data_IF_128626360155
#
_entry.id   IF_128626360155
#
_cell.length_a   1.000
_cell.length_b   1.000
_cell.length_c   1.000
_cell.angle_alpha   90.00
_cell.angle_beta   90.00
_cell.angle_gamma   90.00
#
_symmetry.space_group_name_H-M   'P 1'
#
loop_
_entity.id
_entity.type
_entity.pdbx_description
1 polymer ?
#
# COMPACT_ATOMS: atom_id res chain seq x y z
N UNK A 1 -3.09 -15.31 66.25
CA UNK A 1 -4.37 -15.81 65.00
C UNK A 1 -4.95 -14.41 64.23
N UNK A 2 -3.60 -14.25 63.31
CA UNK A 2 -4.07 -13.59 62.35
C UNK A 2 -5.41 -13.90 61.47
N UNK A 3 -6.36 -12.98 61.34
CA UNK A 3 -7.17 -12.94 59.97
C UNK A 3 -6.60 -12.94 58.72
N UNK A 4 -6.18 -14.26 58.23
CA UNK A 4 -5.74 -13.84 56.78
C UNK A 4 -7.21 -13.21 56.10
N UNK A 5 -7.02 -12.24 54.98
CA UNK A 5 -8.08 -11.91 54.38
C UNK A 5 -8.79 -12.66 53.65
N UNK A 6 -10.06 -13.20 53.69
CA UNK A 6 -10.52 -13.61 52.83
C UNK A 6 -10.83 -13.22 51.33
N UNK A 7 -10.02 -13.57 50.53
CA UNK A 7 -10.08 -13.10 49.04
C UNK A 7 -11.12 -14.19 48.52
N UNK A 8 -12.02 -13.19 47.86
CA UNK A 8 -13.29 -13.96 46.95
C UNK A 8 -12.76 -13.66 45.97
N UNK A 9 -12.72 -14.56 44.94
CA UNK A 9 -12.14 -14.51 43.44
C UNK A 9 -13.79 -14.45 42.98
N UNK A 10 -14.12 -13.15 42.82
CA UNK A 10 -15.54 -13.58 42.12
C UNK A 10 -15.25 -13.32 40.48
N UNK A 11 -14.78 -13.93 39.38
CA UNK A 11 -14.72 -13.82 38.80
C UNK A 11 -16.13 -13.03 37.83
N UNK A 12 -15.36 -11.42 37.56
CA UNK A 12 -16.34 -10.11 36.89
C UNK A 12 -16.52 -10.57 35.37
N UNK A 13 -17.93 -11.00 35.49
CA UNK A 13 -18.61 -11.55 34.04
C UNK A 13 -18.87 -10.10 33.24
N UNK A 14 -18.19 -9.98 32.19
CA UNK A 14 -18.86 -8.73 31.74
C UNK A 14 -20.22 -8.87 30.37
N UNK A 15 -21.16 -7.89 30.62
CA UNK A 15 -22.47 -7.85 30.03
C UNK A 15 -21.89 -7.89 28.24
N UNK A 16 -21.34 -7.06 28.06
CA UNK A 16 -20.88 -6.58 26.70
C UNK A 16 -19.52 -6.41 26.74
N UNK A 17 -18.74 -7.01 25.31
CA UNK A 17 -17.45 -6.85 25.13
C UNK A 17 -17.37 -6.40 23.75
N UNK A 18 -16.34 -5.35 23.34
CA UNK A 18 -16.25 -5.70 22.14
C UNK A 18 -14.75 -4.92 21.50
N UNK A 19 -13.74 -5.37 21.32
CA UNK A 19 -12.34 -5.18 21.11
C UNK A 19 -11.94 -5.12 19.50
N UNK A 20 -11.09 -3.89 19.38
CA UNK A 20 -10.65 -4.00 18.29
C UNK A 20 -9.05 -3.59 17.74
N UNK A 21 -8.65 -3.71 17.46
CA UNK A 21 -6.93 -3.47 16.99
C UNK A 21 -7.11 -2.78 15.29
N UNK A 22 -6.52 -1.17 15.65
CA UNK A 22 -6.16 -0.37 14.39
C UNK A 22 -4.67 -0.47 14.14
N UNK A 23 -4.64 -1.26 12.97
CA UNK A 23 -2.89 -1.04 12.37
C UNK A 23 -3.01 -0.66 11.13
N UNK A 24 -2.12 0.23 10.86
CA UNK A 24 -1.67 1.54 10.34
C UNK A 24 -0.40 0.79 9.72
N UNK A 25 0.09 -0.19 8.60
CA UNK A 25 0.95 -0.52 8.48
C UNK A 25 1.91 0.40 8.43
N UNK A 26 3.45 0.07 8.76
CA UNK A 26 4.48 1.02 8.94
C UNK A 26 4.20 2.34 9.57
N UNK A 27 3.13 2.75 10.55
CA UNK A 27 2.56 3.66 11.24
C UNK A 27 1.95 3.33 12.65
N UNK A 28 1.15 3.99 12.79
CA UNK A 28 0.42 3.72 14.18
C UNK A 28 -0.54 2.65 14.04
N UNK A 29 -0.25 2.08 15.60
CA UNK A 29 -0.89 0.71 16.13
C UNK A 29 -1.86 1.08 17.38
N UNK A 30 -3.27 1.07 17.47
CA UNK A 30 -3.68 1.27 18.61
C UNK A 30 -4.72 0.18 19.00
N UNK A 31 -5.12 0.08 20.21
CA UNK A 31 -5.92 -0.90 20.67
C UNK A 31 -7.26 -0.10 21.44
N UNK A 32 -8.35 -0.99 21.11
CA UNK A 32 -9.43 -0.29 22.23
C UNK A 32 -10.24 -1.55 22.26
N UNK A 33 -10.55 -1.27 23.52
CA UNK A 33 -12.01 -2.45 24.19
C UNK A 33 -12.87 -2.02 25.05
N UNK A 34 -14.20 -1.96 24.92
CA UNK A 34 -15.16 -1.53 25.36
C UNK A 34 -15.98 -2.58 26.13
N UNK A 35 -15.78 -2.55 27.35
CA UNK A 35 -16.26 -3.25 28.81
C UNK A 35 -16.98 -3.04 29.21
N UNK A 36 -18.50 -3.37 29.16
CA UNK A 36 -19.49 -3.00 29.89
C UNK A 36 -19.56 -4.01 31.14
N UNK A 37 -20.45 -3.64 32.31
CA UNK A 37 -20.65 -4.04 33.30
C UNK A 37 -21.88 -3.92 34.18
N UNK A 38 -22.81 -4.90 34.34
CA UNK A 38 -23.97 -4.34 35.27
C UNK A 38 -23.47 -3.66 36.70
N UNK A 39 -24.16 -2.39 36.99
CA UNK A 39 -23.38 -1.93 38.12
C UNK A 39 -23.78 -2.41 39.68
N UNK A 40 -25.39 -3.62 39.18
CA UNK A 40 -25.40 -4.31 40.28
C UNK A 40 -24.30 -5.79 40.54
N UNK A 41 -23.41 -5.77 39.89
CA UNK A 41 -22.37 -6.60 39.90
C UNK A 41 -20.97 -5.84 40.39
N UNK A 42 -20.76 -4.32 40.24
CA UNK A 42 -19.92 -3.54 40.49
C UNK A 42 -20.17 -3.42 42.04
N UNK A 43 -21.00 -2.67 42.58
CA UNK A 43 -21.25 -1.89 43.54
C UNK A 43 -20.04 -1.00 43.36
N UNK A 44 -19.85 -0.54 44.53
CA UNK A 44 -18.86 0.65 45.12
C UNK A 44 -17.50 0.33 44.44
N UNK A 45 -16.96 -0.66 43.79
CA UNK A 45 -16.17 -1.17 43.25
C UNK A 45 -15.48 -0.68 41.82
N UNK A 46 -16.00 0.47 41.78
CA UNK A 46 -16.22 0.94 39.86
C UNK A 46 -14.44 1.29 39.84
N UNK A 47 -13.91 2.06 40.67
CA UNK A 47 -13.14 2.74 40.97
C UNK A 47 -11.40 2.01 40.81
N UNK A 48 -11.67 0.53 41.58
CA UNK A 48 -10.68 -0.26 41.80
C UNK A 48 -10.79 -1.30 40.67
N UNK A 49 -11.88 -1.44 39.91
CA UNK A 49 -12.19 -2.13 38.31
C UNK A 49 -11.51 -1.14 37.46
N UNK A 50 -11.80 0.04 37.30
CA UNK A 50 -10.98 1.10 36.49
C UNK A 50 -8.78 1.12 36.91
N UNK A 51 -9.10 0.54 38.09
CA UNK A 51 -7.22 0.65 38.48
C UNK A 51 -6.85 -0.42 38.12
N UNK A 52 -7.68 -1.77 38.31
CA UNK A 52 -7.29 -2.93 37.60
C UNK A 52 -6.89 -2.98 36.16
N UNK A 53 -8.32 -2.34 35.51
CA UNK A 53 -7.99 -2.46 33.75
C UNK A 53 -6.40 -1.54 33.57
N UNK A 54 -6.02 -0.15 34.32
CA UNK A 54 -5.10 0.54 33.75
C UNK A 54 -4.15 -0.48 33.94
N UNK A 55 -3.77 -1.24 35.11
CA UNK A 55 -2.79 -1.97 35.14
C UNK A 55 -1.19 -2.07 35.45
N UNK A 56 -0.19 -2.59 34.91
CA UNK A 56 0.67 -2.19 35.15
C UNK A 56 1.54 -1.93 33.48
N UNK A 57 0.07 -1.97 32.46
CA UNK A 57 0.95 -1.61 31.28
C UNK A 57 0.51 0.19 30.98
N UNK A 58 -0.26 1.05 31.82
CA UNK A 58 -0.50 2.29 31.66
C UNK A 58 -1.31 2.63 30.46
N UNK A 59 -2.04 1.57 30.42
CA UNK A 59 -3.80 1.71 29.41
C UNK A 59 -4.36 3.14 30.68
N UNK A 60 -5.30 4.06 29.21
CA UNK A 60 -5.99 4.72 29.12
C UNK A 60 -7.23 3.99 29.20
N UNK A 61 -7.67 4.32 30.33
CA UNK A 61 -9.11 4.22 30.70
C UNK A 61 -9.97 5.08 30.84
N UNK A 62 -10.97 5.09 30.24
CA UNK A 62 -12.28 6.28 30.66
C UNK A 62 -13.70 5.33 30.83
N UNK A 63 -13.91 6.30 32.00
CA UNK A 63 -15.16 5.27 32.59
C UNK A 63 -16.44 6.51 32.37
N UNK A 64 -18.09 5.40 31.85
CA UNK A 64 -18.81 6.03 31.65
C UNK A 64 -20.23 5.26 32.42
N UNK A 65 -20.85 5.73 33.44
CA UNK A 65 -21.74 5.28 34.53
C UNK A 65 -23.36 5.52 33.93
N UNK A 66 -24.02 4.78 33.77
CA UNK A 66 -25.32 5.04 33.69
C UNK A 66 -25.94 4.73 34.63
N UNK A 67 -27.54 4.15 34.47
CA UNK A 67 -28.34 3.71 36.29
C UNK A 67 -27.66 2.33 36.46
N UNK A 68 -27.66 1.85 35.30
CA UNK A 68 -27.58 0.33 35.33
C UNK A 68 -26.52 -0.41 34.84
N UNK A 69 -25.65 0.20 34.37
CA UNK A 69 -24.53 0.02 33.73
C UNK A 69 -23.35 0.90 33.75
N UNK A 70 -22.11 -0.08 33.87
CA UNK A 70 -20.82 1.00 33.67
C UNK A 70 -19.97 0.61 32.35
N UNK A 71 -19.91 1.22 31.77
CA UNK A 71 -18.66 1.13 30.66
C UNK A 71 -17.38 1.65 31.45
N UNK A 72 -16.29 0.46 30.48
CA UNK A 72 -14.77 1.34 30.74
C UNK A 72 -15.02 1.15 28.98
N UNK A 73 -13.34 2.44 28.80
CA UNK A 73 -12.88 2.19 27.75
C UNK A 73 -11.62 2.24 27.97
N UNK A 74 -11.06 0.96 27.25
CA UNK A 74 -9.15 0.93 27.62
C UNK A 74 -8.90 1.07 26.26
N UNK A 75 -8.27 2.05 26.47
CA UNK A 75 -6.90 2.64 24.75
C UNK A 75 -5.59 2.13 25.43
N UNK A 76 -5.05 2.02 24.46
CA UNK A 76 -3.77 2.06 23.93
C UNK A 76 -2.65 2.46 22.60
N UNK A 77 -1.74 3.32 22.18
CA UNK A 77 -1.31 3.68 21.00
C UNK A 77 -0.05 3.45 21.02
N UNK A 78 0.71 3.46 19.54
CA UNK A 78 2.17 3.70 19.45
C UNK A 78 2.37 4.43 18.50
N UNK A 79 3.51 4.78 17.88
CA UNK A 79 3.47 5.06 16.69
C UNK A 79 3.52 4.00 15.99
N UNK A 80 4.75 2.77 16.01
CA UNK A 80 4.72 1.95 15.21
C UNK A 80 4.03 0.66 15.96
N UNK A 81 4.14 -0.32 15.19
CA UNK A 81 3.94 -2.23 15.69
C UNK A 81 4.71 -2.58 16.75
N UNK A 82 6.70 -2.27 17.08
CA UNK A 82 7.67 -2.83 17.80
C UNK A 82 7.52 -2.07 19.04
N UNK A 83 7.07 -0.99 18.81
CA UNK A 83 7.04 0.48 19.99
C UNK A 83 5.96 -0.56 20.83
N UNK A 84 4.40 -0.28 19.86
CA UNK A 84 3.03 -1.16 20.73
C UNK A 84 3.79 -2.32 21.32
N UNK A 85 4.08 -3.40 20.64
CA UNK A 85 4.56 -4.59 21.57
C UNK A 85 5.34 -4.77 22.77
N UNK A 86 6.67 -3.39 21.93
CA UNK A 86 7.32 -3.41 23.39
C UNK A 86 6.25 -2.48 24.65
N UNK A 87 5.85 -1.74 24.25
CA UNK A 87 4.76 -1.16 25.49
C UNK A 87 3.34 -2.29 26.40
N UNK A 88 3.39 -2.65 25.80
CA UNK A 88 1.76 -3.49 25.69
C UNK A 88 1.77 -4.83 26.01
N UNK A 89 3.22 -5.66 25.07
CA UNK A 89 3.42 -7.11 25.30
C UNK A 89 3.25 -7.56 26.75
N UNK A 90 4.27 -6.88 27.46
CA UNK A 90 4.62 -7.74 28.96
C UNK A 90 5.60 -8.99 28.89
N UNK A 91 5.57 -9.01 27.81
CA UNK A 91 6.29 -10.14 27.48
C UNK A 91 7.77 -10.25 26.25
N UNK A 92 8.84 -10.87 26.69
CA UNK A 92 9.32 -10.79 24.90
C UNK A 92 8.84 -11.59 23.76
N UNK A 93 8.08 -11.82 23.95
CA UNK A 93 6.59 -12.25 22.77
C UNK A 93 6.42 -10.57 21.49
N UNK A 94 6.60 -10.06 20.84
CA UNK A 94 6.21 -9.31 20.07
C UNK A 94 3.97 -9.28 20.23
N UNK A 95 3.41 -8.63 20.51
CA UNK A 95 1.85 -8.55 20.25
C UNK A 95 1.61 -8.90 18.40
N UNK A 96 2.26 -7.56 18.15
CA UNK A 96 2.02 -7.01 16.70
C UNK A 96 3.79 -7.43 16.00
N UNK A 97 3.57 -7.77 14.30
CA UNK A 97 4.85 -8.24 13.79
C UNK A 97 4.62 -7.75 12.28
N UNK A 98 4.78 -6.37 12.11
CA UNK A 98 4.57 -5.76 11.09
C UNK A 98 6.00 -6.46 9.91
N UNK A 99 5.94 -6.90 8.83
CA UNK A 99 6.75 -7.58 7.81
C UNK A 99 7.03 -6.98 6.56
N UNK A 100 7.55 -5.54 5.74
CA UNK A 100 7.01 -5.29 4.87
C UNK A 100 7.76 -6.38 3.66
N UNK A 101 6.84 -6.18 2.36
CA UNK A 101 7.24 -7.38 1.61
C UNK A 101 7.37 -6.71 0.25
N UNK A 102 7.88 -7.38 -0.68
CA UNK A 102 8.60 -6.65 -1.83
C UNK A 102 7.35 -5.55 -2.51
N UNK A 103 7.22 -4.17 -2.26
CA UNK A 103 6.77 -3.63 -2.88
C UNK A 103 6.26 -3.31 -4.28
N UNK A 104 4.88 -3.12 -4.93
CA UNK A 104 4.75 -2.56 -5.88
C UNK A 104 4.44 -1.54 -6.73
N UNK A 105 5.03 -1.01 -7.59
CA UNK A 105 4.68 0.72 -8.12
C UNK A 105 4.21 1.59 -7.70
N UNK A 106 2.73 1.26 -7.09
CA UNK A 106 1.75 2.09 -6.19
C UNK A 106 1.44 1.40 -5.10
N UNK A 107 1.58 0.43 -4.39
CA UNK A 107 1.53 -0.42 -3.38
C UNK A 107 2.41 -0.56 -2.48
N UNK A 108 2.81 -0.53 -0.95
CA UNK A 108 3.38 -1.07 -0.19
C UNK A 108 2.53 -2.52 0.05
N UNK A 109 3.31 -3.68 0.66
CA UNK A 109 2.60 -4.85 0.58
C UNK A 109 3.21 -5.12 2.22
N UNK A 110 2.63 -6.15 3.51
CA UNK A 110 2.91 -5.67 4.43
C UNK A 110 2.27 -7.45 4.92
N UNK A 111 3.07 -8.29 5.85
CA UNK A 111 2.90 -9.14 6.28
C UNK A 111 2.42 -8.71 7.92
N UNK A 112 1.13 -9.13 8.51
CA UNK A 112 0.69 -8.15 9.60
C UNK A 112 0.60 -10.04 10.22
N UNK A 113 1.34 -10.17 11.62
CA UNK A 113 0.66 -11.16 12.80
C UNK A 113 1.10 -10.81 14.51
N UNK A 114 -0.56 -11.42 14.60
CA UNK A 114 -1.17 -10.60 16.16
C UNK A 114 -0.39 -12.19 16.70
N UNK A 115 -0.53 -11.93 17.81
CA UNK A 115 0.22 -13.10 18.53
C UNK A 115 -0.97 -12.95 19.87
N UNK A 116 -2.08 -13.83 20.41
CA UNK A 116 -2.76 -13.81 21.30
C UNK A 116 -2.03 -13.68 22.75
N UNK A 117 -2.31 -12.58 23.40
CA UNK A 117 -1.75 -12.28 25.02
C UNK A 117 -2.58 -12.33 26.10
N UNK A 118 -2.25 -13.45 27.38
CA UNK A 118 -3.22 -13.68 27.97
C UNK A 118 -4.37 -12.68 28.74
N UNK A 119 -4.08 -11.86 28.55
CA UNK A 119 -5.00 -10.50 28.78
C UNK A 119 -5.76 -9.86 28.16
N UNK A 120 -5.75 -10.87 26.95
CA UNK A 120 -6.88 -10.09 25.74
C UNK A 120 -8.02 -10.67 25.85
N UNK A 121 -9.62 -10.12 25.82
CA UNK A 121 -10.54 -10.42 25.80
C UNK A 121 -10.61 -12.04 24.71
N UNK A 122 -11.32 -13.15 25.27
CA UNK A 122 -11.07 -14.44 24.81
C UNK A 122 -12.22 -14.37 23.79
N UNK A 123 -13.09 -13.19 23.66
CA UNK A 123 -13.78 -13.07 22.42
C UNK A 123 -13.44 -11.91 21.04
N UNK A 124 -14.56 -12.12 20.51
CA UNK A 124 -14.27 -11.38 18.77
C UNK A 124 -13.43 -10.20 18.84
N UNK A 125 -12.39 -10.21 18.00
CA UNK A 125 -11.21 -8.95 18.04
C UNK A 125 -11.83 -8.72 16.76
N UNK A 126 -11.67 -7.20 16.35
CA UNK A 126 -12.08 -6.70 15.00
C UNK A 126 -10.68 -5.72 14.43
N UNK A 127 -9.77 -5.98 13.67
CA UNK A 127 -8.82 -5.84 12.77
C UNK A 127 -9.17 -4.61 11.88
N UNK A 128 -8.77 -3.29 11.88
CA UNK A 128 -9.19 -3.03 11.67
C UNK A 128 -7.87 -1.63 10.75
N UNK A 129 -7.81 -1.39 9.40
CA UNK A 129 -6.93 -0.41 8.67
C UNK A 129 -7.66 0.06 8.28
N UNK A 130 -7.19 1.92 8.53
CA UNK A 130 -7.64 2.84 8.49
C UNK A 130 -7.29 3.89 6.97
N UNK A 131 -5.76 2.91 6.68
CA UNK A 131 -4.99 3.67 5.01
C UNK A 131 -4.87 2.59 4.52
N UNK A 132 -5.37 0.94 4.47
CA UNK A 132 -5.06 0.17 4.11
C UNK A 132 -6.23 -0.48 3.11
N UNK A 133 -5.71 -1.97 2.82
CA UNK A 133 -6.56 -2.45 2.61
C UNK A 133 -6.00 -4.12 2.94
N UNK A 134 -6.98 -5.05 3.64
CA UNK A 134 -6.25 -6.66 3.92
C UNK A 134 -6.77 -7.60 2.19
N UNK A 135 -5.73 -8.64 1.96
CA UNK A 135 -5.52 -9.28 0.95
C UNK A 135 -6.96 -9.78 0.17
N UNK A 136 -8.43 -9.62 0.69
CA UNK A 136 -9.61 -9.89 0.76
C UNK A 136 -10.28 -8.24 0.42
N UNK A 137 -9.39 -7.28 0.06
CA UNK A 137 -10.19 -6.10 -0.52
C UNK A 137 -10.87 -5.16 0.61
N UNK A 138 -10.74 -5.73 1.99
CA UNK A 138 -11.67 -5.11 2.72
C UNK A 138 -10.99 -4.37 3.75
N UNK A 139 -10.86 -3.38 4.76
CA UNK A 139 -10.50 -2.75 5.61
C UNK A 139 -10.75 -3.16 6.87
N UNK A 140 -11.56 -4.15 7.54
CA UNK A 140 -11.54 -4.57 8.48
C UNK A 140 -11.78 -6.73 8.40
N UNK A 141 -11.11 -7.03 9.94
CA UNK A 141 -11.25 -8.54 9.48
C UNK A 141 -11.32 -9.13 10.67
N UNK A 142 -12.38 -10.41 11.03
CA UNK A 142 -12.73 -10.60 12.63
C UNK A 142 -11.61 -11.71 12.90
N UNK A 143 -11.00 -11.13 13.94
CA UNK A 143 -10.06 -12.73 14.54
C UNK A 143 -10.96 -13.06 15.84
N UNK A 144 -11.14 -14.48 16.38
CA UNK A 144 -11.13 -14.75 18.14
C UNK A 144 -10.10 -15.61 18.49
N UNK A 145 -9.24 -14.88 19.63
CA UNK A 145 -8.37 -15.38 20.27
C UNK A 145 -9.22 -16.91 20.88
N UNK A 146 -8.07 -18.27 20.24
CA UNK A 146 -8.59 -19.24 21.25
C UNK A 146 -9.03 -20.74 20.17
N UNK A 147 -9.79 -19.86 18.85
CA UNK A 147 -9.36 -20.47 17.36
C UNK A 147 -8.34 -20.66 16.35
N UNK A 148 -7.67 -19.75 16.56
CA UNK A 148 -6.17 -20.03 15.88
C UNK A 148 -5.08 -19.10 16.87
N UNK A 149 -4.05 -20.11 17.06
CA UNK A 149 -3.34 -19.11 17.95
C UNK A 149 -2.34 -18.05 17.98
N UNK A 150 -2.48 -17.38 16.52
CA UNK A 150 -1.60 -16.48 15.72
C UNK A 150 -2.68 -15.70 14.29
N UNK A 151 -3.25 -14.85 14.87
CA UNK A 151 -3.73 -14.47 13.53
C UNK A 151 -2.74 -14.26 12.57
N UNK A 152 -2.98 -14.33 11.19
CA UNK A 152 -1.99 -14.09 10.37
C UNK A 152 -2.54 -13.10 8.77
N UNK A 153 -2.62 -12.46 8.38
CA UNK A 153 -3.24 -11.51 7.28
C UNK A 153 -2.35 -10.79 6.41
N UNK A 154 -2.60 -10.55 5.19
CA UNK A 154 -1.38 -9.22 4.47
C UNK A 154 -2.33 -8.50 4.39
N UNK A 155 -1.76 -6.80 4.21
CA UNK A 155 -2.23 -5.61 3.83
C UNK A 155 -1.56 -5.14 3.01
N UNK A 156 -2.06 -4.16 1.94
CA UNK A 156 -1.41 -3.37 1.19
C UNK A 156 -1.58 -1.78 1.58
N UNK A 157 -0.59 -0.90 1.28
CA UNK A 157 -1.09 0.77 1.25
C UNK A 157 -0.50 1.40 0.40
N UNK A 158 -1.41 2.54 -0.16
CA UNK A 158 -0.87 3.46 -1.33
C UNK A 158 0.41 3.74 -0.95
N UNK A 159 1.26 3.76 -1.96
CA UNK A 159 2.25 4.68 -2.07
C UNK A 159 2.55 6.08 -2.36
N UNK A 160 1.94 7.07 -1.58
CA UNK A 160 2.08 8.55 -2.16
C UNK A 160 2.67 9.48 -2.83
N UNK A 161 4.19 8.67 -3.11
CA UNK A 161 5.12 9.43 -4.04
C UNK A 161 4.70 9.42 -5.18
N UNK A 162 4.70 8.22 -6.08
CA UNK A 162 4.23 7.33 -6.83
C UNK A 162 2.97 7.54 -7.79
N UNK A 163 1.62 7.62 -6.46
CA UNK A 163 0.87 7.84 -6.90
C UNK A 163 0.42 9.46 -7.17
N UNK A 164 1.33 10.52 -6.35
CA UNK A 164 1.41 11.86 -6.89
C UNK A 164 1.79 12.47 -7.91
N UNK A 165 2.94 11.73 -8.12
CA UNK A 165 3.48 11.52 -9.71
C UNK A 165 2.90 11.23 -10.99
N UNK A 166 2.23 10.33 -10.70
CA UNK A 166 1.23 9.96 -11.99
C UNK A 166 0.03 10.80 -11.90
N UNK A 167 -0.41 11.57 -10.65
CA UNK A 167 -1.67 12.30 -11.12
C UNK A 167 -0.64 13.77 -11.62
N UNK A 168 0.22 14.26 -11.18
CA UNK A 168 1.30 15.60 -11.40
C UNK A 168 1.57 15.10 -13.54
N UNK A 169 1.59 14.31 -13.58
CA UNK A 169 1.49 14.04 -14.89
C UNK A 169 0.97 13.55 -15.95
N UNK A 170 -0.61 13.36 -15.35
CA UNK A 170 -1.55 13.14 -16.06
C UNK A 170 -2.40 14.77 -16.09
N UNK A 171 -2.52 15.34 -15.22
CA UNK A 171 -2.28 16.99 -15.24
C UNK A 171 -1.39 17.89 -16.27
N UNK A 172 -0.22 17.36 -16.48
CA UNK A 172 0.27 17.92 -17.26
C UNK A 172 0.42 17.73 -18.60
N UNK A 173 0.02 15.99 -18.69
CA UNK A 173 -0.89 15.97 -20.19
C UNK A 173 -2.03 16.95 -20.45
N UNK A 174 -2.87 16.72 -20.10
CA UNK A 174 -4.52 17.39 -20.26
C UNK A 174 -4.24 18.85 -20.17
N UNK A 175 -3.18 19.39 -19.89
CA UNK A 175 -2.69 21.32 -19.89
C UNK A 175 -2.13 20.92 -21.32
N UNK A 176 -1.40 20.34 -21.45
CA UNK A 176 -0.75 20.37 -23.19
C UNK A 176 -1.69 20.48 -24.08
N UNK A 177 -2.03 19.28 -24.04
CA UNK A 177 -3.45 18.89 -24.81
C UNK A 177 -4.30 20.11 -24.91
N UNK A 178 -4.99 20.38 -23.90
CA UNK A 178 -5.42 22.02 -24.06
C UNK A 178 -4.90 23.12 -24.99
N UNK A 179 -3.65 23.19 -24.33
CA UNK A 179 -2.88 24.32 -25.00
C UNK A 179 -2.59 24.07 -26.26
N UNK A 180 -2.47 22.58 -27.14
CA UNK A 180 -2.28 22.38 -28.22
C UNK A 180 -3.58 22.61 -29.02
N UNK A 181 -5.10 22.13 -28.35
CA UNK A 181 -6.05 22.52 -28.91
C UNK A 181 -6.48 23.67 -29.24
N UNK A 182 -5.92 25.12 -28.16
CA UNK A 182 -6.36 26.36 -28.54
C UNK A 182 -5.52 26.98 -29.36
N UNK A 183 -3.85 26.37 -29.50
CA UNK A 183 -2.89 26.68 -30.61
C UNK A 183 -2.83 25.97 -31.83
N UNK A 184 -4.23 25.22 -32.06
CA UNK A 184 -4.02 24.37 -33.44
C UNK A 184 -3.88 25.46 -34.80
N UNK A 185 -4.56 26.39 -34.56
CA UNK A 185 -4.73 27.48 -35.92
C UNK A 185 -3.20 27.68 -36.04
N UNK A 186 -2.77 28.64 -34.62
CA UNK A 186 -1.50 28.92 -34.99
C UNK A 186 -0.13 27.64 -35.07
N UNK A 187 -0.24 26.26 -35.01
CA UNK A 187 0.71 25.57 -35.02
C UNK A 187 0.35 25.21 -37.14
N UNK A 188 -1.10 25.08 -37.42
CA UNK A 188 -1.29 25.14 -38.93
C UNK A 188 -0.72 25.95 -39.36
N UNK A 189 -0.86 27.34 -39.45
CA UNK A 189 -0.32 28.61 -39.85
C UNK A 189 1.37 28.41 -39.71
N UNK A 190 1.92 28.08 -38.77
CA UNK A 190 3.26 27.91 -38.76
C UNK A 190 3.92 26.74 -39.95
N UNK A 191 3.08 25.43 -39.92
CA UNK A 191 3.23 24.15 -40.82
C UNK A 191 3.45 25.16 -42.41
N UNK A 192 1.92 25.84 -42.61
CA UNK A 192 2.24 26.66 -44.30
C UNK A 192 3.36 27.19 -44.25
N UNK A 193 3.61 27.96 -43.15
CA UNK A 193 5.05 28.97 -43.77
C UNK A 193 6.14 28.34 -43.80
N UNK A 194 6.14 26.94 -43.26
CA UNK A 194 7.52 26.20 -43.44
C UNK A 194 7.79 25.60 -44.66
N UNK A 195 6.66 25.22 -44.77
CA UNK A 195 6.56 24.07 -46.03
C UNK A 195 6.83 25.47 -47.35
N UNK A 196 5.86 26.43 -47.30
CA UNK A 196 6.68 27.46 -48.45
C UNK A 196 7.28 27.42 -48.39
N UNK A 197 8.85 28.05 -47.38
CA UNK A 197 10.17 28.35 -47.05
C UNK A 197 10.84 27.43 -47.71
N UNK A 198 10.47 25.96 -47.86
CA UNK A 198 11.10 24.41 -47.98
C UNK A 198 10.57 24.91 -49.67
N UNK A 199 9.49 24.84 -49.91
CA UNK A 199 9.22 25.43 -51.36
C UNK A 199 10.03 25.63 -52.52
N UNK A 200 10.03 27.40 -51.87
CA UNK A 200 10.70 28.44 -52.18
C UNK A 200 12.73 28.01 -52.65
N UNK A 201 13.13 27.28 -51.22
CA UNK A 201 14.55 27.08 -51.32
C UNK A 201 14.65 25.97 -52.48
N UNK A 202 13.50 25.06 -52.59
CA UNK A 202 13.83 23.86 -53.65
C UNK A 202 13.58 24.92 -54.99
N UNK A 203 12.64 25.66 -55.24
CA UNK A 203 12.90 26.59 -56.67
C UNK A 203 14.23 27.20 -57.21
N UNK A 204 14.54 27.89 -56.12
CA UNK A 204 16.15 28.60 -55.96
C UNK A 204 16.93 27.60 -56.52
N UNK A 205 17.28 25.99 -55.45
CA UNK A 205 18.19 25.46 -56.30
C UNK A 205 17.89 24.34 -57.20
N UNK A 206 16.82 24.51 -57.49
CA UNK A 206 16.29 24.16 -59.11
C UNK A 206 16.88 25.01 -59.99
N UNK A 207 16.91 26.16 -59.90
CA UNK A 207 17.42 27.02 -61.39
C UNK A 207 18.63 27.12 -61.65
N UNK A 208 19.71 26.48 -60.90
CA UNK A 208 20.84 26.28 -61.14
C UNK A 208 21.78 25.40 -62.25
N UNK A 209 20.11 24.38 -62.44
CA UNK A 209 20.90 23.16 -63.01
C UNK A 209 20.52 23.53 -64.32
N UNK A 210 21.05 24.38 -65.51
CA UNK A 210 21.34 24.50 -66.90
C UNK A 210 21.55 22.73 -67.37
N UNK A 211 20.74 22.24 -67.99
CA UNK A 211 21.15 21.13 -68.73
C UNK A 211 22.12 21.59 -70.12
N UNK A 212 23.17 21.30 -69.50
CA UNK A 212 24.42 21.20 -70.38
C UNK A 212 24.00 20.13 -72.01
N UNK A 213 23.83 20.44 -72.78
CA UNK A 213 23.47 20.01 -74.08
C UNK A 213 24.43 19.18 -74.27
N UNK A 214 24.56 17.96 -74.57
CA UNK A 214 25.09 16.77 -75.41
C UNK A 214 26.34 16.24 -74.81
N UNK A 215 26.58 15.36 -74.02
CA UNK A 215 27.34 14.36 -74.10
C UNK A 215 26.68 12.91 -73.85
N UNK A 216 26.70 12.14 -75.02
CA UNK A 216 26.08 11.10 -75.07
C UNK A 216 27.39 10.13 -73.87
N UNK A 217 26.61 9.49 -73.02
CA UNK A 217 27.35 8.88 -71.86
C UNK A 217 27.88 7.40 -72.44
N UNK A 218 29.52 7.89 -72.34
CA UNK A 218 30.30 6.44 -72.48
C UNK A 218 30.65 5.98 -71.34
N UNK A 219 30.16 5.21 -71.37
CA UNK A 219 30.43 3.67 -70.78
C UNK A 219 31.06 3.79 -69.15
N UNK A 220 31.45 4.46 -67.92
CA UNK A 220 32.25 4.24 -67.23
C UNK A 220 32.38 2.95 -66.00
N UNK A 221 32.91 1.90 -66.50
CA UNK A 221 33.26 0.90 -65.55
C UNK A 221 33.65 1.34 -64.28
N UNK A 222 32.67 1.16 -63.19
CA UNK A 222 33.25 1.52 -61.59
C UNK A 222 34.06 0.17 -61.10
N UNK A 223 35.58 0.78 -60.60
CA UNK A 223 35.97 -0.28 -59.96
C UNK A 223 35.44 -0.83 -58.96
N UNK A 224 35.48 -2.05 -58.74
CA UNK A 224 35.08 -2.56 -57.47
C UNK A 224 35.65 -2.40 -56.30
N UNK A 225 35.35 -1.78 -55.23
CA UNK A 225 35.87 -1.57 -53.88
C UNK A 225 35.27 -2.50 -52.86
N UNK A 226 36.51 -2.93 -52.33
CA UNK A 226 36.14 -3.89 -51.64
C UNK A 226 36.16 -3.74 -50.23
N UNK A 227 34.62 -4.13 -49.49
CA UNK A 227 34.87 -3.64 -47.40
C UNK A 227 34.14 -2.64 -47.55
N UNK A 228 32.52 -2.30 -47.65
CA UNK A 228 31.73 -1.33 -47.12
C UNK A 228 30.37 -2.62 -46.50
N UNK A 229 30.59 -2.19 -45.27
CA UNK A 229 29.49 -3.03 -44.35
C UNK A 229 28.49 -2.98 -44.83
N UNK A 230 27.54 -3.64 -45.14
CA UNK A 230 25.95 -3.63 -45.71
C UNK A 230 24.97 -3.22 -44.58
N UNK A 231 24.70 -2.62 -44.66
CA UNK A 231 23.47 -2.15 -43.60
C UNK A 231 22.55 -3.69 -43.09
N UNK A 232 22.00 -3.37 -42.41
CA UNK A 232 21.55 -4.61 -41.82
C UNK A 232 19.83 -4.41 -42.17
N UNK A 233 19.31 -5.17 -43.18
CA UNK A 233 17.58 -4.86 -43.76
C UNK A 233 16.36 -5.28 -42.50
N UNK A 234 15.89 -4.04 -42.51
CA UNK A 234 14.60 -3.97 -41.34
C UNK A 234 13.52 -5.09 -41.80
N UNK A 235 13.22 -6.15 -40.91
CA UNK A 235 12.42 -7.44 -41.47
C UNK A 235 12.75 -8.61 -40.65
N UNK A 236 12.90 -9.05 -39.83
CA UNK A 236 12.95 -9.93 -39.18
C UNK A 236 12.63 -10.09 -37.77
N UNK A 237 11.20 -10.86 -37.72
CA UNK A 237 10.48 -11.07 -36.71
C UNK A 237 10.70 -11.99 -35.77
N UNK A 238 11.56 -12.36 -34.31
CA UNK A 238 12.15 -13.30 -33.44
C UNK A 238 11.06 -14.45 -33.68
N UNK A 239 11.33 -15.73 -33.73
CA UNK A 239 10.35 -16.79 -33.81
C UNK A 239 9.76 -16.72 -32.27
N UNK A 240 8.36 -17.39 -31.91
CA UNK A 240 7.64 -17.85 -30.51
C UNK A 240 8.25 -18.44 -30.16
N UNK A 241 9.41 -18.78 -28.87
CA UNK A 241 9.45 -19.55 -28.03
C UNK A 241 8.16 -20.04 -26.70
N UNK A 242 7.80 -21.19 -27.30
CA UNK A 242 6.51 -21.39 -26.87
C UNK A 242 7.45 -22.71 -26.22
N UNK A 243 8.06 -22.32 -24.75
CA UNK A 243 8.46 -23.15 -23.85
C UNK A 243 8.10 -23.70 -22.52
N UNK A 244 7.54 -24.54 -22.75
CA UNK A 244 6.35 -25.21 -21.92
C UNK A 244 7.18 -25.66 -20.51
N UNK A 245 7.55 -24.71 -19.33
CA UNK A 245 8.29 -25.44 -18.24
C UNK A 245 6.90 -26.14 -17.30
N UNK A 246 7.04 -27.62 -17.58
CA UNK A 246 6.47 -27.82 -16.36
C UNK A 246 6.72 -27.67 -15.23
N UNK A 247 6.82 -26.99 -14.03
CA UNK A 247 6.89 -27.55 -13.06
C UNK A 247 6.57 -28.72 -12.20
N UNK A 248 7.50 -29.27 -11.82
CA UNK A 248 7.25 -30.24 -10.99
C UNK A 248 6.71 -29.88 -9.11
N UNK A 249 6.01 -30.84 -9.01
CA UNK A 249 5.21 -30.51 -7.59
C UNK A 249 6.54 -31.18 -6.27
N UNK A 250 8.00 -30.94 -6.19
CA UNK A 250 8.25 -31.77 -5.59
C UNK A 250 9.70 -30.47 -4.59
N UNK A 251 9.35 -28.95 -4.66
CA UNK A 251 10.16 -28.04 -3.81
C UNK A 251 9.66 -27.38 -2.59
N UNK A 252 8.20 -28.07 -1.83
CA UNK A 252 7.80 -28.04 -0.55
C UNK A 252 8.37 -29.05 0.68
N UNK A 253 10.12 -28.93 0.65
CA UNK A 253 10.12 -29.28 2.37
C UNK A 253 11.17 -28.75 3.22
#
# INVERSE_FOLDING_TARGET
RGDAPLTLDVPLETKKTSTAIHLNPGKEVSYEANLTFDNAVLGDNKEEVKKLLRGVRNWSVEQKSDKSTTQYTVRGSADDALTFSKKYSGSDSPLVVENELKPTTFKNHWMIVITPLDWMPRGEIKIITDHGKFDDGSSEKTWTPGESTVFRTRASTLRTGPVVAAVVIGVLIVAAAVLAYFKRDAIRAWRKKRAEAARQQAAQNGQYRIPAQGQTPQNQQWPSQPGAPVPPSPGGYPPDRSGGGQWTENDLQ
#
